data_IF_723480790808
#
_entry.id   IF_723480790808
#
_cell.length_a   1.000
_cell.length_b   1.000
_cell.length_c   1.000
_cell.angle_alpha   90.00
_cell.angle_beta   90.00
_cell.angle_gamma   90.00
#
_symmetry.space_group_name_H-M   'P 1'
#
loop_
_entity.id
_entity.type
_entity.pdbx_description
1 polymer ?
#
# COMPACT_ATOMS: atom_id res chain seq x y z
N UNK A 1 31.22 50.00 47.94
CA UNK A 1 30.54 48.13 47.26
C UNK A 1 29.75 48.57 46.17
N UNK A 2 30.04 47.53 45.13
CA UNK A 2 31.10 46.72 44.75
C UNK A 2 31.02 46.52 43.29
N UNK A 3 31.49 46.28 42.18
CA UNK A 3 31.76 46.36 40.96
C UNK A 3 31.42 45.08 40.22
N UNK A 4 30.75 44.57 38.86
CA UNK A 4 30.89 43.66 37.70
C UNK A 4 29.65 43.46 37.50
N UNK A 5 29.76 43.56 35.69
CA UNK A 5 30.91 43.57 34.66
C UNK A 5 31.21 42.22 34.33
N UNK A 6 30.13 41.52 33.78
CA UNK A 6 30.07 40.54 32.67
C UNK A 6 30.00 40.43 31.18
N UNK A 7 30.54 40.62 30.32
CA UNK A 7 31.85 39.84 29.48
C UNK A 7 30.34 38.96 28.72
N UNK A 8 29.90 39.03 27.63
CA UNK A 8 29.62 38.31 26.44
C UNK A 8 30.93 37.64 25.91
N UNK A 9 31.23 36.44 25.91
CA UNK A 9 32.37 35.97 25.01
C UNK A 9 31.26 35.33 23.36
N UNK A 10 32.14 35.79 22.42
CA UNK A 10 32.26 35.05 21.39
C UNK A 10 33.37 33.81 21.33
N UNK A 11 32.05 32.88 20.50
CA UNK A 11 32.95 31.68 20.05
C UNK A 11 33.00 31.25 18.39
N UNK A 12 33.74 31.80 17.86
CA UNK A 12 33.80 31.35 16.66
C UNK A 12 34.38 30.29 16.49
N UNK A 13 33.11 29.25 15.92
CA UNK A 13 34.23 27.95 15.33
C UNK A 13 34.10 28.00 13.64
N UNK A 14 35.56 27.83 13.13
CA UNK A 14 35.65 28.23 11.69
C UNK A 14 35.82 26.45 11.25
N UNK A 15 35.53 25.84 10.38
CA UNK A 15 35.95 24.28 10.48
C UNK A 15 35.95 24.08 8.48
N UNK A 16 36.68 24.06 7.77
CA UNK A 16 37.14 24.03 6.31
C UNK A 16 36.45 22.98 5.12
N UNK A 17 36.17 23.25 4.13
CA UNK A 17 35.76 22.07 3.71
C UNK A 17 36.80 20.89 3.26
N UNK A 18 36.41 19.52 3.28
CA UNK A 18 36.80 18.50 2.97
C UNK A 18 36.62 17.88 1.70
N UNK A 19 37.79 18.10 0.54
CA UNK A 19 37.60 17.33 -0.67
C UNK A 19 37.60 15.88 -0.44
N UNK A 20 37.41 14.96 -0.96
CA UNK A 20 37.72 13.61 -1.04
C UNK A 20 37.02 13.54 -2.27
N UNK A 21 37.63 13.86 -3.50
CA UNK A 21 39.06 12.37 -3.69
C UNK A 21 38.36 10.75 -4.47
N UNK A 22 37.93 11.07 -6.15
CA UNK A 22 38.16 9.86 -6.61
C UNK A 22 38.72 8.41 -6.43
N UNK A 23 38.50 7.28 -6.60
CA UNK A 23 39.12 6.32 -6.63
C UNK A 23 40.08 5.86 -7.89
N UNK A 24 40.79 5.98 -8.58
CA UNK A 24 41.47 5.37 -9.62
C UNK A 24 41.95 4.16 -9.46
N UNK A 25 41.75 3.50 -10.99
CA UNK A 25 41.60 2.14 -11.20
C UNK A 25 43.41 1.76 -11.12
N UNK A 26 43.77 1.08 -10.28
CA UNK A 26 45.18 0.19 -10.44
C UNK A 26 45.23 -1.23 -10.87
N UNK A 27 45.58 -1.53 -12.25
CA UNK A 27 46.61 -2.97 -12.33
C UNK A 27 47.53 -2.95 -12.10
N UNK A 28 47.75 -4.26 -11.35
CA UNK A 28 49.10 -4.77 -11.36
C UNK A 28 49.04 -6.34 -11.62
N UNK A 29 49.76 -6.99 -12.31
CA UNK A 29 50.13 -7.91 -12.50
C UNK A 29 50.87 -8.88 -11.79
N UNK A 30 51.82 -9.81 -11.30
CA UNK A 30 51.55 -11.27 -11.37
C UNK A 30 52.33 -11.88 -11.08
N UNK A 31 52.08 -13.32 -10.53
CA UNK A 31 52.32 -15.10 -10.64
C UNK A 31 51.87 -16.09 -10.05
N UNK A 32 51.25 -16.87 -10.71
CA UNK A 32 51.89 -18.40 -11.10
C UNK A 32 51.62 -18.94 -9.83
N UNK A 33 51.02 -19.82 -9.92
CA UNK A 33 50.82 -21.51 -10.80
C UNK A 33 49.40 -22.07 -10.35
N UNK A 34 48.66 -23.02 -11.39
CA UNK A 34 48.65 -23.36 -13.05
C UNK A 34 47.80 -24.07 -12.89
N UNK A 35 47.43 -25.15 -14.26
CA UNK A 35 46.87 -25.96 -14.86
C UNK A 35 45.50 -25.32 -15.50
N UNK A 36 45.53 -25.49 -17.19
CA UNK A 36 44.84 -25.95 -18.06
C UNK A 36 43.39 -26.35 -18.51
N UNK A 37 42.83 -25.30 -18.75
CA UNK A 37 42.21 -25.65 -20.06
C UNK A 37 41.58 -24.69 -21.29
N UNK A 38 42.19 -25.48 -23.01
CA UNK A 38 41.62 -23.97 -23.90
C UNK A 38 40.44 -23.56 -24.09
N UNK A 39 40.53 -22.28 -24.68
CA UNK A 39 39.63 -21.85 -25.61
C UNK A 39 40.28 -22.41 -26.91
N UNK A 40 39.46 -22.26 -27.82
CA UNK A 40 39.22 -20.04 -28.22
C UNK A 40 37.87 -20.55 -29.38
N UNK A 41 37.37 -19.11 -29.75
CA UNK A 41 37.85 -17.78 -30.47
C UNK A 41 36.29 -16.96 -30.13
N UNK A 42 36.44 -15.73 -30.21
CA UNK A 42 36.18 -14.25 -30.34
C UNK A 42 36.67 -13.92 -31.73
N UNK A 43 36.04 -13.29 -32.84
CA UNK A 43 36.55 -12.38 -33.56
C UNK A 43 35.56 -11.67 -34.36
N UNK A 44 36.73 -9.98 -34.26
CA UNK A 44 35.46 -8.62 -34.01
C UNK A 44 35.82 -8.61 -35.70
N UNK A 45 34.79 -7.44 -36.07
CA UNK A 45 35.02 -6.05 -36.98
C UNK A 45 34.16 -4.99 -37.44
N UNK A 46 34.49 -4.06 -36.83
CA UNK A 46 34.18 -2.42 -37.18
C UNK A 46 33.74 -2.25 -38.35
N UNK A 47 32.48 -1.95 -38.49
CA UNK A 47 32.74 -0.48 -39.57
C UNK A 47 32.00 0.66 -39.85
N UNK A 48 32.02 1.36 -39.84
CA UNK A 48 31.44 2.53 -39.61
C UNK A 48 30.60 3.14 -41.47
N UNK A 49 29.29 2.91 -41.33
CA UNK A 49 28.66 3.92 -42.88
C UNK A 49 27.48 4.41 -42.17
N UNK A 50 27.62 5.44 -42.54
CA UNK A 50 26.01 6.81 -42.64
C UNK A 50 25.17 6.53 -43.76
N UNK A 51 23.88 6.72 -42.94
CA UNK A 51 22.83 7.05 -44.18
C UNK A 51 21.47 6.67 -43.22
N UNK A 52 20.99 8.00 -43.29
CA UNK A 52 19.54 8.08 -43.49
C UNK A 52 19.02 8.46 -44.74
N UNK A 53 17.95 8.72 -45.20
CA UNK A 53 16.66 8.67 -44.39
C UNK A 53 15.15 7.51 -45.12
N UNK A 54 14.42 7.20 -43.89
CA UNK A 54 12.97 7.37 -44.62
C UNK A 54 12.61 5.94 -44.52
N UNK A 55 11.62 5.60 -43.58
CA UNK A 55 10.75 4.68 -43.53
C UNK A 55 9.74 4.42 -42.65
N UNK A 56 9.18 5.19 -42.17
CA UNK A 56 8.34 5.21 -41.07
C UNK A 56 7.64 3.73 -40.93
N UNK A 57 7.92 2.84 -39.72
CA UNK A 57 7.63 2.18 -39.16
C UNK A 57 6.05 2.69 -38.02
N UNK A 58 4.92 2.46 -38.99
CA UNK A 58 3.79 2.36 -38.03
C UNK A 58 4.16 1.54 -37.05
N UNK A 59 4.74 1.67 -35.92
CA UNK A 59 4.40 1.19 -34.61
C UNK A 59 2.79 0.93 -34.43
N UNK A 60 2.64 -0.20 -35.12
CA UNK A 60 1.01 -0.25 -34.28
C UNK A 60 0.97 -0.93 -33.11
N UNK A 61 0.57 -0.26 -32.06
CA UNK A 61 1.22 -0.82 -30.84
C UNK A 61 -1.07 -1.56 -30.85
N UNK A 62 -0.58 -2.67 -30.55
CA UNK A 62 -2.22 -3.11 -30.17
C UNK A 62 -2.68 -2.61 -29.06
N UNK A 63 -3.72 -2.02 -29.50
CA UNK A 63 -4.55 -1.53 -28.47
C UNK A 63 -5.55 -2.48 -27.92
N UNK A 64 -4.84 -3.10 -27.27
CA UNK A 64 -6.14 -4.14 -26.63
C UNK A 64 -6.78 -3.24 -25.62
N UNK A 65 -7.83 -2.76 -26.11
CA UNK A 65 -9.16 -2.58 -25.89
C UNK A 65 -9.46 -3.13 -24.32
N UNK A 66 -9.21 -2.98 -23.02
CA UNK A 66 -9.05 -3.90 -22.38
C UNK A 66 -10.34 -3.72 -21.19
N UNK A 67 -11.29 -2.66 -21.58
CA UNK A 67 -12.27 -1.81 -20.67
C UNK A 67 -13.60 -2.65 -20.42
N UNK A 68 -13.82 -2.96 -22.00
CA UNK A 68 -15.33 -3.39 -21.94
C UNK A 68 -15.33 -5.07 -21.58
N UNK A 69 -14.53 -6.04 -21.71
CA UNK A 69 -14.49 -7.54 -21.27
C UNK A 69 -14.01 -7.72 -19.91
N UNK A 70 -13.26 -6.46 -19.09
CA UNK A 70 -13.02 -6.20 -17.47
C UNK A 70 -14.48 -6.50 -17.18
N UNK A 71 -15.28 -5.48 -17.82
CA UNK A 71 -16.58 -5.84 -17.10
C UNK A 71 -17.62 -6.83 -17.16
N UNK A 72 -17.25 -7.90 -17.90
CA UNK A 72 -17.46 -8.91 -18.20
C UNK A 72 -17.26 -10.13 -16.98
N UNK A 73 -16.38 -9.64 -16.27
CA UNK A 73 -16.00 -10.22 -14.82
C UNK A 73 -16.80 -10.27 -13.85
N UNK A 74 -17.85 -8.85 -13.86
CA UNK A 74 -17.88 -8.55 -12.41
C UNK A 74 -19.51 -9.71 -12.20
N UNK A 75 -20.08 -9.77 -11.77
CA UNK A 75 -21.13 -10.26 -11.39
C UNK A 75 -22.20 -9.60 -12.01
N UNK A 76 -23.38 -10.14 -12.41
CA UNK A 76 -24.63 -9.93 -13.09
C UNK A 76 -25.42 -9.40 -12.44
N UNK A 77 -25.49 -10.15 -11.33
CA UNK A 77 -26.31 -9.82 -9.69
C UNK A 77 -25.23 -9.62 -8.94
N UNK A 78 -26.20 -8.41 -8.31
CA UNK A 78 -25.26 -8.01 -7.14
C UNK A 78 -25.41 -9.05 -5.84
N UNK A 79 -23.90 -9.00 -5.30
CA UNK A 79 -23.96 -10.00 -3.81
C UNK A 79 -24.72 -9.54 -2.69
N UNK A 80 -25.05 -9.75 -2.03
CA UNK A 80 -25.91 -9.00 -0.44
C UNK A 80 -24.87 -8.41 0.27
N UNK A 81 -23.62 -8.46 -0.08
CA UNK A 81 -22.61 -7.18 0.62
C UNK A 81 -22.86 -5.80 -0.46
N UNK A 82 -22.98 -6.43 -1.81
CA UNK A 82 -22.99 -4.94 -2.82
C UNK A 82 -24.16 -4.42 -2.52
N UNK A 83 -25.23 -4.71 -1.97
CA UNK A 83 -26.71 -4.03 -2.11
C UNK A 83 -26.64 -2.79 -0.99
N UNK A 84 -27.34 -1.90 -1.22
CA UNK A 84 -26.73 -0.29 -0.19
C UNK A 84 -27.57 -0.94 1.33
N UNK A 85 -26.65 -0.61 2.46
CA UNK A 85 -26.88 -1.19 3.66
C UNK A 85 -28.38 -0.92 3.80
N UNK A 86 -29.34 -1.82 4.77
CA UNK A 86 -30.58 -2.17 4.88
C UNK A 86 -30.92 -0.89 6.56
N UNK A 87 -29.41 -0.17 6.44
CA UNK A 87 -29.77 0.68 7.54
C UNK A 87 -30.49 2.27 7.66
N UNK A 88 -30.17 2.99 8.12
CA UNK A 88 -31.01 4.49 8.16
C UNK A 88 -30.11 5.03 7.39
N UNK A 89 -30.98 5.69 5.77
CA UNK A 89 -30.56 6.25 4.79
C UNK A 89 -29.90 7.34 5.30
N UNK A 90 -28.95 8.18 4.78
CA UNK A 90 -28.17 9.00 4.90
C UNK A 90 -28.79 10.13 4.27
N UNK A 91 -29.33 10.75 4.53
CA UNK A 91 -30.11 11.75 3.95
C UNK A 91 -28.63 12.66 3.45
N UNK A 92 -28.73 12.91 1.66
CA UNK A 92 -27.96 14.08 1.07
C UNK A 92 -28.15 15.24 1.74
N UNK A 93 -27.85 15.54 2.52
CA UNK A 93 -27.99 17.16 2.83
C UNK A 93 -27.05 17.82 3.89
N UNK A 94 -25.77 18.13 3.19
CA UNK A 94 -25.01 19.00 4.24
C UNK A 94 -25.37 19.64 5.80
N UNK A 95 -24.33 19.16 6.61
CA UNK A 95 -23.73 19.20 8.02
C UNK A 95 -24.42 18.81 8.81
N UNK A 96 -23.63 18.60 10.14
CA UNK A 96 -23.59 17.64 11.50
C UNK A 96 -24.16 16.61 11.86
N UNK A 97 -23.57 15.92 11.84
CA UNK A 97 -23.64 14.36 12.59
C UNK A 97 -23.42 13.12 12.06
N UNK A 98 -23.89 12.96 11.24
CA UNK A 98 -23.53 11.68 10.74
C UNK A 98 -22.40 11.06 10.36
N UNK A 99 -22.32 9.76 10.35
CA UNK A 99 -21.08 8.70 10.88
C UNK A 99 -21.27 8.23 9.47
N UNK A 100 -20.37 9.31 8.52
CA UNK A 100 -19.72 8.62 7.58
C UNK A 100 -18.80 7.41 7.19
N UNK A 101 -19.09 6.92 5.89
CA UNK A 101 -18.22 5.20 6.04
C UNK A 101 -16.66 5.82 6.59
N UNK A 102 -16.12 6.75 6.78
CA UNK A 102 -14.69 6.50 7.48
C UNK A 102 -14.48 6.60 8.75
N UNK A 103 -15.46 6.77 9.77
CA UNK A 103 -15.50 7.01 10.97
C UNK A 103 -15.41 5.29 11.23
N UNK A 104 -14.58 5.02 12.45
CA UNK A 104 -14.67 3.84 13.02
C UNK A 104 -15.79 3.83 13.51
N UNK A 105 -16.78 2.59 13.56
CA UNK A 105 -17.79 1.93 14.34
C UNK A 105 -17.00 1.83 15.57
N UNK A 106 -17.69 2.89 16.90
CA UNK A 106 -17.27 2.85 18.02
C UNK A 106 -17.73 1.36 19.40
N UNK A 107 -18.57 0.49 18.53
CA UNK A 107 -19.38 -0.62 19.30
C UNK A 107 -18.49 -1.45 18.82
N UNK A 108 -17.51 -1.91 17.90
CA UNK A 108 -16.59 -2.80 17.47
C UNK A 108 -15.41 -2.39 17.79
N UNK A 109 -15.29 -1.60 18.60
CA UNK A 109 -13.70 -1.25 18.44
C UNK A 109 -12.69 -2.82 19.32
N UNK A 110 -11.76 -2.68 18.80
CA UNK A 110 -10.56 -3.77 19.61
C UNK A 110 -9.64 -3.15 19.71
N UNK A 111 -9.43 -2.27 20.30
CA UNK A 111 -8.63 -1.49 20.92
C UNK A 111 -7.09 -2.65 21.38
N UNK A 112 -5.96 -2.47 21.02
CA UNK A 112 -5.33 -3.02 21.25
C UNK A 112 -4.47 -2.59 22.72
N UNK A 113 -4.06 -4.10 23.78
CA UNK A 113 -3.56 -3.51 25.06
C UNK A 113 -2.36 -2.94 24.59
N UNK A 114 -2.44 -1.57 25.55
CA UNK A 114 -1.48 -0.34 26.06
C UNK A 114 -0.28 -1.22 27.12
N UNK A 115 0.76 -1.10 26.60
CA UNK A 115 1.27 -0.57 25.40
C UNK A 115 1.75 -0.89 24.18
N UNK A 116 1.86 -0.07 23.34
CA UNK A 116 2.30 -0.85 22.20
C UNK A 116 3.89 -1.77 22.54
N UNK A 117 4.53 -2.22 21.56
CA UNK A 117 5.65 -2.92 21.91
C UNK A 117 6.32 -2.11 20.33
N UNK A 118 7.68 -1.87 20.60
CA UNK A 118 8.49 -0.99 19.94
C UNK A 118 9.07 -1.87 18.92
N UNK A 119 9.08 -3.34 18.97
CA UNK A 119 9.98 -4.24 18.39
C UNK A 119 9.64 -3.60 16.97
N UNK A 120 9.79 -3.82 15.69
CA UNK A 120 9.39 -4.50 14.33
C UNK A 120 8.88 -5.12 13.77
N UNK A 121 8.22 -5.35 13.30
CA UNK A 121 7.38 -6.68 13.18
C UNK A 121 8.32 -7.75 12.66
N UNK A 122 8.25 -9.31 12.31
CA UNK A 122 9.03 -9.97 11.98
C UNK A 122 7.97 -10.59 10.58
N UNK A 123 6.84 -9.84 10.41
CA UNK A 123 6.15 -9.93 9.12
C UNK A 123 6.81 -9.10 8.03
N UNK A 124 7.18 -10.58 6.61
CA UNK A 124 7.71 -10.00 5.58
C UNK A 124 6.48 -9.50 4.51
N UNK A 125 7.44 -8.52 3.90
CA UNK A 125 6.16 -8.57 2.40
C UNK A 125 6.69 -9.47 1.43
N UNK A 126 5.21 -10.04 1.16
CA UNK A 126 4.58 -10.98 -0.30
C UNK A 126 4.13 -10.85 -0.86
N UNK A 127 3.77 -9.57 -1.22
CA UNK A 127 2.84 -9.14 -2.70
C UNK A 127 3.22 -8.71 -3.78
N UNK A 128 2.79 -9.71 -4.88
CA UNK A 128 2.85 -9.34 -6.25
C UNK A 128 3.05 -8.30 -6.81
N UNK A 129 3.65 -8.17 -8.19
CA UNK A 129 3.06 -6.46 -8.44
C UNK A 129 1.21 -6.67 -8.75
N UNK A 130 1.14 -7.54 -9.25
CA UNK A 130 -1.14 -7.93 -9.67
C UNK A 130 -1.11 -7.73 -8.08
N UNK A 131 -0.77 -8.21 -7.03
CA UNK A 131 -1.82 -8.07 -5.81
C UNK A 131 -1.81 -6.65 -5.37
N UNK A 132 -0.37 -5.86 -5.60
CA UNK A 132 -0.06 -4.47 -5.16
C UNK A 132 -1.22 -3.60 -5.94
N UNK A 133 -1.57 -3.73 -6.86
CA UNK A 133 -2.44 -3.35 -8.42
C UNK A 133 -3.56 -3.02 -7.87
N UNK A 134 -3.84 -4.64 -7.43
CA UNK A 134 -5.21 -5.14 -7.34
C UNK A 134 -5.49 -4.42 -6.23
N UNK A 135 -5.29 -4.17 -5.04
CA UNK A 135 -5.45 -3.88 -3.46
C UNK A 135 -5.91 -2.01 -3.62
N UNK A 136 -4.72 -1.82 -4.57
CA UNK A 136 -4.56 -0.36 -4.40
C UNK A 136 -6.01 0.77 -5.42
N UNK A 137 -6.70 -0.50 -6.48
CA UNK A 137 -7.88 -0.18 -7.56
C UNK A 137 -8.71 0.98 -7.43
N UNK A 138 -9.53 0.80 -6.12
CA UNK A 138 -10.18 1.01 -5.87
C UNK A 138 -9.92 2.91 -5.21
N UNK A 139 -8.82 2.69 -4.95
CA UNK A 139 -8.44 4.20 -4.12
C UNK A 139 -7.69 5.32 -5.76
N UNK A 140 -7.28 3.78 -6.79
CA UNK A 140 -6.22 4.72 -8.02
C UNK A 140 -7.42 4.85 -8.61
N UNK A 141 -8.77 4.24 -8.52
CA UNK A 141 -10.07 4.98 -9.20
C UNK A 141 -10.63 6.26 -8.99
N UNK A 142 -10.47 6.72 -7.62
CA UNK A 142 -10.60 7.35 -6.67
C UNK A 142 -9.65 8.81 -6.92
N UNK A 143 -8.56 8.34 -7.17
CA UNK A 143 -7.75 9.95 -7.08
C UNK A 143 -7.30 9.97 -6.16
N UNK A 144 -7.02 9.48 -4.39
CA UNK A 144 -6.92 9.02 -3.71
C UNK A 144 -5.33 8.47 -3.18
N UNK A 145 -4.46 9.05 -2.72
CA UNK A 145 -3.23 8.96 -2.33
C UNK A 145 -3.30 7.56 -1.55
N UNK A 146 -2.92 6.30 -1.42
CA UNK A 146 -2.60 5.29 -1.05
C UNK A 146 -1.41 4.65 -0.86
N UNK A 147 -1.02 3.44 0.23
CA UNK A 147 -0.33 2.72 0.55
C UNK A 147 -1.31 1.60 0.83
N UNK A 148 0.03 0.29 0.06
CA UNK A 148 -1.13 -0.66 0.02
C UNK A 148 0.21 -1.60 0.45
N UNK A 149 -0.09 -2.96 1.45
CA UNK A 149 0.89 -4.13 1.64
C UNK A 149 0.20 -5.79 2.07
N UNK A 150 1.19 -6.24 1.22
CA UNK A 150 0.61 -7.83 2.04
C UNK A 150 1.96 -8.44 2.61
N UNK A 151 1.60 -8.96 4.03
CA UNK A 151 2.68 -9.69 5.02
C UNK A 151 2.33 -10.97 4.75
N UNK A 152 3.29 -12.17 4.83
CA UNK A 152 3.08 -13.32 4.90
C UNK A 152 3.63 -13.45 6.78
N UNK A 153 3.30 -14.40 7.09
CA UNK A 153 3.26 -15.03 8.70
C UNK A 153 3.94 -16.47 8.44
N UNK A 154 5.01 -16.58 9.04
CA UNK A 154 5.03 -18.21 9.35
C UNK A 154 4.17 -18.86 10.43
N UNK A 155 3.67 -18.24 11.00
CA UNK A 155 3.26 -18.34 12.34
C UNK A 155 1.63 -17.88 12.14
N UNK A 156 0.69 -19.32 12.75
CA UNK A 156 -0.41 -18.68 12.45
C UNK A 156 -0.82 -17.19 13.16
N UNK A 157 -1.47 -16.46 12.85
CA UNK A 157 -2.11 -14.69 13.22
C UNK A 157 -3.54 -15.17 13.96
N UNK A 158 -3.65 -15.44 15.11
CA UNK A 158 -5.16 -15.31 15.14
C UNK A 158 -5.89 -13.97 15.10
N UNK A 159 -7.22 -13.89 14.85
CA UNK A 159 -7.66 -12.48 15.13
C UNK A 159 -7.50 -11.76 15.63
N UNK A 160 -7.62 -12.32 17.19
CA UNK A 160 -7.72 -11.66 18.22
C UNK A 160 -6.09 -10.65 18.42
N UNK A 161 -4.91 -10.96 17.77
CA UNK A 161 -3.90 -10.56 17.52
C UNK A 161 -3.39 -9.51 16.86
N UNK A 162 -4.35 -9.34 15.58
CA UNK A 162 -4.01 -8.49 14.42
C UNK A 162 -3.85 -7.32 14.81
N UNK A 163 -5.01 -6.86 16.17
CA UNK A 163 -5.08 -5.45 16.23
C UNK A 163 -3.85 -4.80 16.86
N UNK A 164 -2.80 -5.76 17.68
CA UNK A 164 -1.87 -5.22 18.18
C UNK A 164 -0.62 -5.13 17.54
N UNK A 165 -0.66 -5.94 16.20
CA UNK A 165 0.32 -5.73 15.10
C UNK A 165 0.27 -4.59 14.16
N UNK A 166 -0.96 -4.33 13.45
CA UNK A 166 -1.64 -3.48 12.92
C UNK A 166 0.00 -2.64 13.07
N UNK A 167 -0.37 -1.37 14.51
CA UNK A 167 0.49 -0.34 14.47
C UNK A 167 2.15 -0.73 14.41
N UNK A 168 2.62 -1.69 14.53
CA UNK A 168 3.91 -2.19 14.17
C UNK A 168 4.47 -2.66 12.96
N UNK A 169 3.09 -2.69 11.23
CA UNK A 169 3.56 -2.85 10.14
C UNK A 169 4.42 -1.73 9.69
N UNK A 170 5.57 -2.67 8.76
CA UNK A 170 6.59 -1.22 7.96
C UNK A 170 5.55 -0.83 6.76
N UNK A 171 4.45 -0.21 7.16
CA UNK A 171 3.90 1.34 6.41
C UNK A 171 3.62 2.07 6.52
N UNK A 172 3.43 3.56 5.75
CA UNK A 172 3.61 4.90 5.42
C UNK A 172 3.13 5.46 6.59
N UNK A 173 1.91 4.52 6.78
CA UNK A 173 0.33 5.28 7.43
C UNK A 173 0.54 4.87 8.56
N UNK A 174 1.42 3.92 9.34
CA UNK A 174 1.99 3.77 10.51
C UNK A 174 3.06 4.50 11.14
N UNK A 175 3.86 5.06 10.19
CA UNK A 175 5.65 5.58 10.47
C UNK A 175 5.46 6.45 11.14
N UNK A 176 6.47 6.22 12.38
CA UNK A 176 6.30 7.69 13.10
C UNK A 176 5.42 7.68 14.07
N UNK A 177 4.46 6.95 14.30
CA UNK A 177 3.52 5.98 15.22
C UNK A 177 3.84 6.17 16.68
N UNK A 178 4.42 7.25 17.86
CA UNK A 178 4.91 6.88 19.15
C UNK A 178 4.05 6.28 19.91
N UNK A 179 4.40 6.03 20.85
CA UNK A 179 3.78 5.72 21.97
C UNK A 179 2.67 5.73 22.62
N UNK A 180 2.06 7.31 22.61
CA UNK A 180 1.30 8.18 23.21
C UNK A 180 -0.06 8.41 21.95
N UNK A 181 0.69 8.32 20.66
CA UNK A 181 -0.56 8.63 19.60
C UNK A 181 -1.57 7.99 19.58
N UNK A 182 -2.53 8.47 19.04
CA UNK A 182 -3.74 7.23 19.18
C UNK A 182 -3.75 6.25 17.63
N UNK A 183 -4.08 5.41 18.01
CA UNK A 183 -4.12 4.16 17.11
C UNK A 183 -5.70 3.25 17.75
N UNK A 184 -6.46 3.57 16.76
CA UNK A 184 -8.05 2.66 16.95
C UNK A 184 -8.25 1.47 15.85
N UNK A 185 -8.46 0.47 16.41
CA UNK A 185 -9.07 -0.68 15.60
C UNK A 185 -10.18 -0.96 15.89
N UNK A 186 -11.14 -1.25 14.75
CA UNK A 186 -12.12 -1.37 14.79
C UNK A 186 -12.33 -3.00 13.84
N UNK A 187 -13.16 -4.02 14.59
CA UNK A 187 -13.66 -5.34 14.15
C UNK A 187 -14.83 -4.92 12.68
N UNK A 188 -14.90 -5.70 11.48
CA UNK A 188 -15.74 -4.89 10.34
C UNK A 188 -16.51 -5.70 10.10
N UNK A 189 -17.48 -5.93 8.80
CA UNK A 189 -17.94 -6.80 8.25
C UNK A 189 -17.94 -6.48 6.62
N UNK A 190 -17.62 -7.33 5.86
CA UNK A 190 -17.43 -7.27 4.60
C UNK A 190 -18.43 -6.33 3.91
N UNK A 191 -19.58 -6.47 4.36
CA UNK A 191 -20.49 -4.84 3.92
C UNK A 191 -19.90 -3.76 3.86
N UNK A 192 -19.52 -3.90 5.60
CA UNK A 192 -18.40 -2.47 5.48
C UNK A 192 -17.62 -2.16 4.86
N UNK A 193 -16.80 -2.91 4.40
CA UNK A 193 -15.67 -3.11 3.54
C UNK A 193 -15.61 -2.70 2.67
N UNK A 194 -16.90 -3.20 1.62
CA UNK A 194 -17.42 -3.29 0.28
C UNK A 194 -17.85 -1.75 -0.13
N UNK A 195 -18.44 -1.15 1.19
CA UNK A 195 -19.03 0.15 1.30
C UNK A 195 -18.01 1.43 1.30
N UNK A 196 -17.05 1.68 2.19
CA UNK A 196 -15.73 2.13 1.70
C UNK A 196 -15.13 2.09 0.47
N UNK A 197 -15.06 0.90 0.02
CA UNK A 197 -13.96 0.62 -1.28
C UNK A 197 -15.17 0.96 -2.49
N UNK A 198 -16.26 0.56 -2.12
CA UNK A 198 -17.00 1.88 -3.01
C UNK A 198 -16.94 2.84 -3.50
N UNK A 199 -17.30 3.20 -2.50
CA UNK A 199 -17.24 5.03 -1.97
C UNK A 199 -16.13 5.92 -2.64
N UNK A 200 -14.83 5.35 -2.11
CA UNK A 200 -13.73 5.86 -2.48
C UNK A 200 -13.51 6.00 -4.22
N UNK A 201 -13.92 4.82 -4.71
CA UNK A 201 -14.20 4.44 -6.11
C UNK A 201 -15.36 4.97 -6.73
N UNK A 202 -16.14 5.61 -6.11
CA UNK A 202 -17.61 6.36 -6.61
C UNK A 202 -18.05 6.94 -7.58
N UNK A 203 -16.57 7.40 -8.28
CA UNK A 203 -16.49 8.54 -9.49
C UNK A 203 -16.43 7.82 -10.71
N UNK A 204 -16.42 6.69 -10.87
CA UNK A 204 -16.35 5.54 -12.28
C UNK A 204 -17.80 5.08 -12.22
N UNK A 205 -18.72 4.57 -11.50
CA UNK A 205 -19.97 3.82 -11.89
C UNK A 205 -19.63 2.93 -12.09
N UNK A 206 -20.10 2.06 -13.16
CA UNK A 206 -19.61 0.50 -12.92
C UNK A 206 -18.19 0.28 -13.44
N UNK A 207 -17.41 0.71 -13.79
CA UNK A 207 -15.73 1.25 -13.42
C UNK A 207 -15.42 1.60 -12.04
N UNK A 208 -16.11 2.35 -11.38
CA UNK A 208 -16.16 2.01 -10.00
C UNK A 208 -15.95 1.14 -8.95
N UNK A 209 -17.28 0.37 -9.76
CA UNK A 209 -17.34 -1.34 -9.40
C UNK A 209 -16.24 -1.91 -9.26
N UNK A 210 -16.14 -1.94 -10.37
CA UNK A 210 -14.80 -3.15 -11.04
C UNK A 210 -13.88 -2.96 -10.66
N UNK A 211 -13.19 -1.37 -9.98
CA UNK A 211 -12.51 -1.17 -9.28
C UNK A 211 -12.73 -1.28 -7.35
N UNK A 212 -13.47 -1.23 -7.29
CA UNK A 212 -13.73 -1.96 -5.96
C UNK A 212 -13.79 -3.42 -5.80
N UNK A 213 -14.18 -4.48 -6.31
CA UNK A 213 -14.05 -5.47 -6.48
C UNK A 213 -13.09 -6.40 -7.08
N UNK A 214 -11.62 -5.18 -7.62
CA UNK A 214 -10.35 -5.32 -7.57
C UNK A 214 -9.76 -5.48 -6.30
N UNK A 215 -9.87 -4.30 -6.30
CA UNK A 215 -9.38 -4.32 -4.50
C UNK A 215 -9.82 -5.37 -3.27
N UNK A 216 -11.46 -5.68 -3.25
CA UNK A 216 -11.58 -6.63 -2.34
C UNK A 216 -10.59 -8.23 -3.01
N UNK A 217 -10.34 -8.22 -4.40
CA UNK A 217 -9.92 -9.71 -4.76
C UNK A 217 -8.24 -9.76 -4.44
N UNK A 218 -7.91 -8.46 -4.40
CA UNK A 218 -6.03 -8.13 -3.78
C UNK A 218 -6.53 -8.29 -2.44
N UNK A 219 -7.28 -7.78 -1.61
CA UNK A 219 -7.41 -7.39 0.07
C UNK A 219 -7.88 -9.57 0.37
N UNK A 220 -8.21 -9.85 -0.61
CA UNK A 220 -8.58 -11.37 -0.77
C UNK A 220 -7.60 -12.29 -0.57
N UNK A 221 -6.68 -11.68 -1.52
CA UNK A 221 -5.97 -12.54 -1.76
C UNK A 221 -5.99 -13.72 -2.88
N UNK A 222 -7.39 -13.59 -3.46
CA UNK A 222 -7.18 -14.11 -5.05
C UNK A 222 -7.00 -14.15 -6.16
N UNK A 223 -6.28 -14.75 -6.52
CA UNK A 223 -5.14 -14.50 -8.02
C UNK A 223 -5.65 -13.91 -9.13
N UNK A 224 -5.35 -14.29 -10.34
CA UNK A 224 -5.77 -12.98 -11.40
C UNK A 224 -6.72 -13.52 -12.03
N UNK A 225 -6.75 -14.92 -11.97
CA UNK A 225 -7.46 -15.69 -12.94
C UNK A 225 -9.11 -16.22 -12.04
N UNK A 226 -9.15 -16.18 -11.15
CA UNK A 226 -10.39 -15.95 -10.12
C UNK A 226 -12.13 -15.15 -10.47
N UNK A 227 -12.70 -16.07 -10.36
CA UNK A 227 -13.72 -15.40 -10.98
C UNK A 227 -14.41 -14.26 -9.67
N UNK A 228 -15.61 -13.36 -9.88
CA UNK A 228 -15.62 -12.76 -8.76
C UNK A 228 -16.35 -13.41 -7.92
N UNK A 229 -17.79 -14.47 -8.40
CA UNK A 229 -17.67 -15.40 -7.37
C UNK A 229 -16.92 -16.18 -6.11
N UNK A 230 -15.73 -16.52 -6.60
CA UNK A 230 -14.42 -16.88 -6.10
C UNK A 230 -14.21 -16.17 -4.98
N UNK A 231 -13.68 -14.86 -5.77
CA UNK A 231 -13.29 -13.44 -4.93
C UNK A 231 -14.56 -13.28 -3.65
N UNK A 232 -15.57 -13.58 -4.43
CA UNK A 232 -17.10 -13.00 -2.89
C UNK A 232 -16.91 -14.24 -1.81
N UNK A 233 -16.15 -15.57 -2.01
CA UNK A 233 -16.44 -16.38 -1.12
C UNK A 233 -14.94 -16.42 -0.44
N UNK A 234 -14.12 -15.90 -0.66
CA UNK A 234 -12.64 -15.50 0.04
C UNK A 234 -13.19 -14.34 0.74
N UNK A 235 -13.79 -13.45 0.36
CA UNK A 235 -14.47 -12.33 1.29
C UNK A 235 -14.58 -12.70 2.41
N UNK A 236 -15.89 -13.35 1.94
CA UNK A 236 -16.83 -14.29 3.43
C UNK A 236 -16.01 -14.63 4.22
N UNK A 237 -14.80 -15.10 4.23
CA UNK A 237 -14.57 -16.47 4.90
C UNK A 237 -12.50 -15.44 5.81
N UNK A 238 -12.59 -14.19 4.88
CA UNK A 238 -11.35 -13.30 5.56
C UNK A 238 -12.18 -12.73 6.83
N UNK A 239 -11.41 -12.53 7.96
CA UNK A 239 -11.62 -11.64 8.99
C UNK A 239 -11.20 -10.01 8.70
N UNK A 240 -11.86 -9.37 8.94
CA UNK A 240 -12.02 -7.68 8.54
C UNK A 240 -11.54 -6.76 9.75
N UNK A 241 -10.60 -5.96 9.56
CA UNK A 241 -10.22 -4.80 10.15
C UNK A 241 -10.70 -3.60 10.09
N UNK A 242 -10.52 -2.78 10.55
CA UNK A 242 -10.66 -1.06 10.24
C UNK A 242 -9.60 -0.62 11.46
N UNK A 243 -8.68 0.42 10.81
CA UNK A 243 -8.16 0.86 12.14
C UNK A 243 -7.97 2.77 11.38
N UNK A 244 -7.32 3.55 12.26
CA UNK A 244 -7.28 4.88 12.36
C UNK A 244 -6.47 5.30 13.08
N UNK A 245 -5.11 6.07 13.16
CA UNK A 245 -4.59 6.53 13.85
C UNK A 245 -4.04 8.37 13.50
N UNK A 246 -3.51 8.77 14.89
CA UNK A 246 -2.97 9.81 14.74
C UNK A 246 -1.33 10.36 13.89
N UNK A 247 -0.75 8.93 13.03
CA UNK A 247 -0.02 9.04 12.01
C UNK A 247 0.08 10.29 11.23
N UNK A 248 1.18 10.63 10.94
CA UNK A 248 1.26 12.21 10.10
C UNK A 248 0.91 11.98 8.75
N UNK A 249 0.57 10.71 8.27
CA UNK A 249 0.46 9.94 6.90
C UNK A 249 -1.38 10.59 6.56
N UNK A 250 -2.02 10.13 7.76
CA UNK A 250 -3.78 10.71 7.76
C UNK A 250 -3.66 11.91 7.92
N UNK A 251 -4.75 12.81 7.31
CA UNK A 251 -4.67 13.89 7.49
C UNK A 251 -5.52 14.35 8.96
N UNK A 252 -6.32 13.24 8.99
CA UNK A 252 -7.62 13.47 10.55
C UNK A 252 -8.51 14.26 9.89
N UNK A 253 -8.39 14.47 8.44
CA UNK A 253 -10.22 14.90 8.49
C UNK A 253 -11.09 14.04 8.15
N UNK A 254 -12.09 14.18 8.93
CA UNK A 254 -13.21 13.44 8.84
C UNK A 254 -13.98 12.83 7.20
N UNK A 255 -13.76 11.84 6.98
CA UNK A 255 -13.88 11.19 6.00
C UNK A 255 -13.29 11.14 4.46
N UNK A 256 -11.89 11.75 5.25
CA UNK A 256 -10.49 11.75 3.92
C UNK A 256 -9.59 10.96 4.44
N UNK A 257 -9.86 9.47 5.49
CA UNK A 257 -8.72 8.74 5.96
C UNK A 257 -9.34 7.37 6.30
N UNK A 258 -8.78 6.24 4.94
CA UNK A 258 -9.60 5.38 5.39
C UNK A 258 -8.17 3.90 5.58
N UNK A 259 -8.43 3.04 6.35
CA UNK A 259 -7.65 1.78 6.74
C UNK A 259 -8.40 0.85 6.52
N UNK A 260 -8.02 -0.39 5.89
CA UNK A 260 -8.61 -2.22 5.86
C UNK A 260 -7.53 -2.97 6.18
N UNK A 261 -7.76 -3.50 6.70
CA UNK A 261 -6.84 -4.81 7.52
C UNK A 261 -7.73 -6.39 6.94
N UNK A 262 -7.13 -6.96 5.92
CA UNK A 262 -7.94 -8.26 5.67
C UNK A 262 -6.61 -9.36 6.09
N UNK A 263 -7.21 -10.06 7.59
CA UNK A 263 -6.56 -11.44 7.58
C UNK A 263 -7.51 -12.75 7.19
N UNK A 264 -6.58 -13.60 6.33
CA UNK A 264 -6.62 -14.32 5.33
C UNK A 264 -7.25 -15.53 6.06
N UNK A 265 -8.25 -16.40 6.24
CA UNK A 265 -8.65 -17.57 6.62
C UNK A 265 -8.06 -18.81 7.66
N UNK A 266 -6.98 -19.10 6.85
CA UNK A 266 -5.92 -19.86 7.60
C UNK A 266 -4.76 -18.65 8.28
N UNK A 267 -5.25 -17.47 8.47
CA UNK A 267 -4.08 -16.44 9.64
C UNK A 267 -2.94 -16.54 8.92
N UNK A 268 -2.71 -16.28 7.88
CA UNK A 268 -0.87 -16.49 7.17
C UNK A 268 -0.77 -15.52 6.63
N UNK A 269 -1.67 -15.00 6.40
CA UNK A 269 -1.56 -13.56 5.14
C UNK A 269 -2.61 -12.04 5.94
N UNK A 270 -2.11 -11.14 6.14
CA UNK A 270 -2.54 -9.68 6.07
C UNK A 270 -2.33 -8.50 5.03
N UNK A 271 -3.19 -8.53 4.14
CA UNK A 271 -3.26 -7.37 3.38
C UNK A 271 -4.05 -6.18 3.63
N UNK A 272 -3.40 -4.69 3.87
CA UNK A 272 -3.70 -3.60 3.87
C UNK A 272 -4.11 -2.98 3.05
N UNK A 273 -4.62 -1.75 3.25
CA UNK A 273 -4.97 -0.71 2.07
C UNK A 273 -5.10 0.25 3.07
N UNK A 274 -4.04 1.26 2.92
CA UNK A 274 -4.44 2.82 3.72
C UNK A 274 -4.82 3.79 2.61
N UNK A 275 -5.99 4.47 2.37
CA UNK A 275 -5.91 6.00 1.63
C UNK A 275 -6.51 7.03 2.17
N UNK A 276 -6.12 7.92 1.25
CA UNK A 276 -6.54 9.48 2.46
C UNK A 276 -6.35 10.15 1.22
N UNK A 277 -7.45 11.08 1.32
CA UNK A 277 -8.51 11.95 0.15
C UNK A 277 -7.16 13.97 0.45
N UNK A 278 -6.31 13.95 -0.72
CA UNK A 278 -5.93 14.87 -0.73
C UNK A 278 -6.26 16.07 -1.10
N UNK A 279 -7.19 16.10 -1.37
CA UNK A 279 -7.89 17.98 -2.38
C UNK A 279 -8.27 18.68 -1.34
#
# INVERSE_FOLDING_TARGET
MGSRSGSSRRTSCRTTPSTISRPRCSAREAATTGSTNCAPACSRSCCCAAGTPRGGALHTWTVVQPSLFALNWLPTVRHGFEAEPRGPRYATSSSVGGEGPSRLNTANLVSPPAPRAVAPSPLRDSATAWAYEAIGAAAEAGDWGHAERVFASDTLVPPQQLPALLPNLPMDCVKGLGADLRFEVAACSLDEVWQVLYAIAAHGGAYGRLAAWTSLAGLTGAGSDETADQVAQLARDTTWFRFDSDAAWFHNDIGNDIAIAALSPDGRRIAVLAATDTD
#
